data_IF_349186613874
#
_entry.id   IF_349186613874
#
_cell.length_a   1.000
_cell.length_b   1.000
_cell.length_c   1.000
_cell.angle_alpha   90.00
_cell.angle_beta   90.00
_cell.angle_gamma   90.00
#
_symmetry.space_group_name_H-M   'P 1'
#
loop_
_entity.id
_entity.type
_entity.pdbx_description
1 polymer ?
#
# COMPACT_ATOMS: atom_id res chain seq x y z
N UNK A 1 1.78 17.15 -5.63
CA UNK A 1 1.93 16.37 -4.90
C UNK A 1 0.95 15.15 -4.82
N UNK A 2 1.12 13.78 -5.80
CA UNK A 2 -0.60 13.39 -5.82
C UNK A 2 -0.80 12.59 -4.31
N UNK A 3 -1.58 12.59 -3.71
CA UNK A 3 -2.55 11.97 -2.59
C UNK A 3 -2.76 10.11 -3.10
N UNK A 4 -2.32 9.45 -3.22
CA UNK A 4 -3.60 8.60 -2.98
C UNK A 4 -4.72 8.58 -2.57
N UNK A 5 -5.63 8.54 -3.32
CA UNK A 5 -7.14 8.63 -2.80
C UNK A 5 -7.12 7.26 -1.80
N UNK A 6 -7.76 7.24 -0.35
CA UNK A 6 -7.87 6.32 0.44
C UNK A 6 -8.28 5.04 -0.03
N UNK A 7 -8.93 4.96 -0.62
CA UNK A 7 -9.00 2.90 -1.48
C UNK A 7 -8.12 2.63 -1.82
N UNK A 8 -6.86 3.29 -2.46
CA UNK A 8 -5.79 2.65 -3.55
C UNK A 8 -4.71 2.55 -2.15
N UNK A 9 -4.56 3.31 -0.77
CA UNK A 9 -3.53 3.06 -0.14
C UNK A 9 -3.91 1.83 0.77
N UNK A 10 -5.68 1.16 0.89
CA UNK A 10 -5.95 0.32 1.58
C UNK A 10 -5.52 -0.68 0.82
N UNK A 11 -5.49 -0.73 -0.55
CA UNK A 11 -5.49 -1.95 -1.44
C UNK A 11 -3.64 -2.21 -1.66
N UNK A 12 -3.02 -1.24 -1.60
CA UNK A 12 -1.57 -1.23 -1.69
C UNK A 12 -1.25 -1.66 -0.22
N UNK A 13 -1.59 -1.58 0.95
CA UNK A 13 -1.57 -1.86 2.28
C UNK A 13 -1.96 -3.49 2.02
N UNK A 14 -2.53 -3.93 1.62
CA UNK A 14 -3.26 -5.17 1.53
C UNK A 14 -2.46 -6.00 1.06
N UNK A 15 -2.27 -5.40 -0.57
CA UNK A 15 -1.48 -6.11 -1.45
C UNK A 15 -0.04 -6.69 -0.39
N UNK A 16 0.77 -5.32 -0.23
CA UNK A 16 2.10 -5.40 0.42
C UNK A 16 2.06 -6.60 1.60
N UNK A 17 0.96 -7.19 2.51
CA UNK A 17 0.67 -8.19 3.43
C UNK A 17 0.91 -9.28 2.55
N UNK A 18 -0.08 -9.45 1.59
CA UNK A 18 -0.47 -10.61 0.98
C UNK A 18 1.22 -11.40 -0.05
N UNK A 19 1.64 -9.80 -0.68
CA UNK A 19 3.09 -10.27 -0.51
C UNK A 19 4.45 -10.92 0.36
N UNK A 20 4.14 -10.00 1.50
CA UNK A 20 5.18 -10.20 2.60
C UNK A 20 5.24 -11.61 3.28
N UNK A 21 3.62 -12.54 3.01
CA UNK A 21 3.53 -13.62 3.21
C UNK A 21 3.89 -14.64 1.94
N UNK A 22 3.58 -14.19 1.00
CA UNK A 22 4.09 -15.08 -0.07
C UNK A 22 5.87 -15.22 -0.10
N UNK A 23 6.32 -13.95 0.21
CA UNK A 23 8.21 -13.36 -0.27
C UNK A 23 8.33 -14.77 1.02
N UNK A 24 7.43 -14.67 2.20
CA UNK A 24 8.49 -15.64 3.33
C UNK A 24 8.15 -17.40 3.45
N UNK A 25 7.24 -17.69 2.09
CA UNK A 25 7.34 -18.76 1.76
C UNK A 25 7.79 -19.13 0.35
N UNK A 26 8.35 -18.34 0.14
CA UNK A 26 8.80 -18.31 -1.49
C UNK A 26 10.41 -18.65 -1.27
N UNK A 27 10.97 -19.81 -2.51
CA UNK A 27 12.52 -19.88 -2.73
C UNK A 27 13.56 -18.58 -3.15
N UNK A 28 14.33 -18.86 -2.60
CA UNK A 28 15.61 -17.61 -3.65
C UNK A 28 15.21 -17.83 -5.45
N UNK A 29 15.36 -16.68 -5.62
CA UNK A 29 14.97 -15.89 -6.67
C UNK A 29 13.55 -16.09 -7.30
N UNK A 30 12.68 -15.97 -6.49
CA UNK A 30 11.42 -16.03 -6.79
C UNK A 30 10.86 -14.53 -7.43
N UNK A 31 9.52 -14.37 -7.93
CA UNK A 31 9.08 -13.30 -8.60
C UNK A 31 8.55 -12.53 -7.66
N UNK A 32 8.04 -13.11 -6.48
CA UNK A 32 7.35 -12.32 -5.16
C UNK A 32 8.32 -11.14 -4.34
N UNK A 33 9.44 -11.38 -4.42
CA UNK A 33 10.34 -10.60 -3.94
C UNK A 33 10.32 -8.86 -4.91
N UNK A 34 10.35 -9.13 -5.96
CA UNK A 34 10.46 -7.93 -6.93
C UNK A 34 8.97 -7.33 -6.74
N UNK A 35 7.94 -8.22 -6.79
CA UNK A 35 6.89 -7.41 -6.45
C UNK A 35 6.51 -7.12 -4.79
N UNK A 36 7.01 -8.00 -3.88
CA UNK A 36 7.20 -6.59 -3.02
C UNK A 36 8.16 -5.76 -2.78
N UNK A 37 9.02 -5.61 -3.32
CA UNK A 37 9.54 -4.47 -3.37
C UNK A 37 8.85 -3.30 -4.14
N UNK A 38 8.62 -3.85 -5.74
CA UNK A 38 7.72 -2.35 -6.47
C UNK A 38 6.64 -1.73 -5.07
N UNK A 39 5.98 -3.20 -4.41
CA UNK A 39 4.61 -2.76 -3.61
C UNK A 39 5.45 -1.52 -2.54
N UNK A 40 6.33 -1.89 -1.65
CA UNK A 40 7.20 -1.27 -1.11
C UNK A 40 7.75 0.51 -1.57
N UNK A 41 8.28 0.31 -2.63
CA UNK A 41 8.14 1.41 -3.28
C UNK A 41 7.47 2.32 -4.13
N UNK A 42 6.03 2.06 -4.13
CA UNK A 42 4.65 2.24 -4.23
C UNK A 42 4.39 3.14 -3.39
N UNK A 43 4.28 2.01 -2.04
CA UNK A 43 4.12 2.92 -0.48
C UNK A 43 4.80 4.20 -0.10
N UNK A 44 5.88 4.00 -0.22
CA UNK A 44 6.79 5.02 -0.39
C UNK A 44 6.55 6.27 -1.25
N UNK A 45 6.19 6.27 -2.10
CA UNK A 45 5.74 7.32 -3.20
C UNK A 45 4.40 8.27 -2.24
N UNK A 46 3.10 7.11 -2.61
CA UNK A 46 2.50 7.56 -2.05
C UNK A 46 2.05 8.20 -0.61
N UNK A 47 2.82 7.24 0.03
CA UNK A 47 2.80 7.75 1.50
C UNK A 47 3.92 9.34 1.99
N UNK A 48 5.03 9.71 0.80
CA UNK A 48 5.54 10.68 0.89
C UNK A 48 7.42 10.28 1.72
N UNK A 49 7.03 8.95 2.06
CA UNK A 49 7.93 8.34 2.90
C UNK A 49 9.48 7.82 2.01
N UNK A 50 10.47 7.62 3.49
CA UNK A 50 11.76 7.28 2.55
C UNK A 50 11.70 5.68 3.05
N UNK A 51 11.40 4.88 3.58
CA UNK A 51 10.74 3.80 4.47
C UNK A 51 9.59 3.03 4.28
N UNK A 52 9.58 1.68 4.13
CA UNK A 52 8.34 0.86 4.39
C UNK A 52 7.79 1.19 5.60
N UNK A 53 8.08 0.92 6.88
CA UNK A 53 7.58 1.25 7.84
C UNK A 53 7.41 2.42 8.45
N UNK A 54 8.11 3.15 8.14
CA UNK A 54 7.47 5.00 8.06
C UNK A 54 6.36 5.18 7.35
N UNK A 55 5.99 4.33 5.50
CA UNK A 55 4.99 4.72 4.89
C UNK A 55 4.00 3.55 5.52
N UNK A 56 4.03 2.19 5.57
CA UNK A 56 3.10 1.49 6.71
C UNK A 56 2.32 2.28 8.41
N UNK A 57 3.10 3.02 8.71
CA UNK A 57 3.14 3.99 9.70
C UNK A 57 1.67 4.96 9.52
N UNK A 58 2.49 6.10 8.54
CA UNK A 58 2.21 6.79 8.09
C UNK A 58 0.22 6.80 7.08
N UNK A 59 0.25 5.48 6.39
CA UNK A 59 -0.59 4.63 5.85
C UNK A 59 -2.04 4.39 7.52
N UNK A 60 -1.67 3.92 8.80
CA UNK A 60 -2.47 3.78 9.22
C UNK A 60 -2.71 5.17 10.14
N UNK A 61 -2.58 5.95 10.00
CA UNK A 61 -2.87 7.40 10.39
C UNK A 61 -3.79 7.64 9.28
N UNK A 62 -3.46 7.74 7.89
CA UNK A 62 -4.37 7.77 6.67
C UNK A 62 -5.60 7.53 6.49
N UNK A 63 -5.69 6.25 6.95
CA UNK A 63 -6.48 5.18 6.91
C UNK A 63 -7.77 5.30 8.29
N UNK A 64 -8.31 6.00 8.99
CA UNK A 64 -8.95 5.83 10.25
C UNK A 64 -9.87 4.39 9.91
N UNK A 65 -9.92 4.09 10.78
CA UNK A 65 -10.87 2.62 10.79
C UNK A 65 -11.70 2.74 10.92
N UNK A 66 -12.22 1.57 10.17
CA UNK A 66 -13.63 1.58 9.49
C UNK A 66 -14.35 3.16 9.69
N UNK A 67 -14.38 3.73 8.67
CA UNK A 67 -15.88 4.80 8.54
C UNK A 67 -15.88 4.41 6.84
N UNK A 68 -17.54 4.10 6.88
CA UNK A 68 -17.92 3.65 5.56
C UNK A 68 -18.26 4.58 4.91
N UNK A 69 -17.43 5.24 4.60
CA UNK A 69 -18.31 6.46 3.52
C UNK A 69 -16.59 7.46 2.99
N UNK A 70 -16.01 6.45 2.45
CA UNK A 70 -15.28 6.87 1.43
C UNK A 70 -16.46 7.52 -0.03
N UNK A 71 -16.65 8.46 0.10
CA UNK A 71 -17.97 9.34 -1.50
C UNK A 71 -16.49 9.74 -2.00
N UNK A 72 -16.52 8.94 -2.83
CA UNK A 72 -15.31 9.07 -4.04
C UNK A 72 -15.46 7.97 -5.19
N UNK A 73 -16.76 7.67 -5.67
CA UNK A 73 -16.96 7.06 -6.54
C UNK A 73 -16.85 8.19 -7.71
N UNK A 74 -15.67 8.33 -8.23
CA UNK A 74 -15.43 8.88 -9.67
C UNK A 74 -16.97 9.95 -10.27
N UNK A 75 -16.52 11.43 -9.85
CA UNK A 75 -17.42 12.04 -10.60
C UNK A 75 -16.91 12.13 -11.54
N UNK A 76 -16.78 11.62 -12.94
CA UNK A 76 -16.53 11.78 -14.07
C UNK A 76 -17.94 12.30 -14.69
N UNK A 77 -17.63 13.23 -15.48
CA UNK A 77 -18.96 14.54 -15.97
C UNK A 77 -19.73 13.24 -17.08
#
# INVERSE_FOLDING_TARGET
>A
MLMAHPAVLTGLVDRYWALAVLDAAADDGSPVRRELEDAERALCVVTGTADVHAALFSARHRLPGARVLDDSALASP
#
